data_IF_586204103361
#
_entry.id   IF_586204103361
#
_cell.length_a   1.000
_cell.length_b   1.000
_cell.length_c   1.000
_cell.angle_alpha   90.00
_cell.angle_beta   90.00
_cell.angle_gamma   90.00
#
_symmetry.space_group_name_H-M   'P 1'
#
loop_
_entity.id
_entity.type
_entity.pdbx_description
1 polymer ?
#
# COMPACT_ATOMS: atom_id res chain seq x y z
N UNK A 1 0.90 8.94 -9.29
CA UNK A 1 0.87 9.91 -8.11
C UNK A 1 1.58 11.32 -8.12
N UNK A 2 1.34 12.36 -7.57
CA UNK A 2 2.41 13.23 -7.78
C UNK A 2 2.87 13.02 -6.53
N UNK A 3 4.21 12.65 -6.09
CA UNK A 3 5.21 12.16 -4.89
C UNK A 3 5.51 13.56 -4.62
N UNK A 4 5.35 13.61 -2.78
CA UNK A 4 6.05 14.55 -2.08
C UNK A 4 7.30 13.77 -1.47
N UNK A 5 8.16 14.65 -0.81
CA UNK A 5 9.55 14.39 -0.12
C UNK A 5 8.75 14.46 1.30
N UNK A 6 8.16 13.31 1.95
CA UNK A 6 8.30 13.08 3.10
C UNK A 6 9.69 13.09 3.84
N UNK A 7 9.60 12.49 5.21
CA UNK A 7 10.72 12.37 6.09
C UNK A 7 10.93 11.18 5.82
N UNK A 8 11.94 10.40 4.40
CA UNK A 8 12.45 9.43 4.44
C UNK A 8 13.18 8.94 5.71
N UNK A 9 12.21 7.86 6.23
CA UNK A 9 12.79 6.98 7.68
C UNK A 9 13.64 5.74 7.21
N UNK A 10 13.40 4.92 5.90
CA UNK A 10 14.12 3.98 5.52
C UNK A 10 13.80 3.93 3.77
N UNK A 11 15.20 3.32 2.96
CA UNK A 11 15.53 3.16 2.07
C UNK A 11 16.52 2.55 1.46
N UNK A 12 15.72 1.74 0.74
CA UNK A 12 16.60 0.72 -0.30
C UNK A 12 16.05 -0.66 1.07
N UNK A 13 14.96 -0.84 1.82
CA UNK A 13 15.09 -2.40 2.69
C UNK A 13 14.80 -3.48 1.99
N UNK A 14 15.32 -4.50 2.11
CA UNK A 14 14.96 -5.84 1.95
C UNK A 14 13.91 -6.28 2.71
N UNK A 15 12.64 -6.61 2.67
CA UNK A 15 11.62 -7.49 3.19
C UNK A 15 11.80 -8.70 2.25
N UNK A 16 11.68 -9.49 3.33
CA UNK A 16 11.66 -11.27 2.91
C UNK A 16 10.42 -11.50 3.15
N UNK A 17 9.63 -11.01 3.76
CA UNK A 17 8.29 -11.27 4.15
C UNK A 17 7.08 -10.27 3.92
N UNK A 18 5.74 -10.17 3.90
CA UNK A 18 4.42 -9.76 4.01
C UNK A 18 4.68 -8.75 5.45
N UNK A 19 5.13 -9.46 6.51
CA UNK A 19 5.60 -9.01 7.85
C UNK A 19 6.39 -7.92 8.41
N UNK A 20 7.59 -8.63 7.11
CA UNK A 20 8.69 -7.17 7.24
C UNK A 20 8.07 -6.38 6.76
N UNK A 21 7.29 -6.12 5.42
CA UNK A 21 6.23 -4.60 5.30
C UNK A 21 6.06 -4.18 5.83
N UNK A 22 5.25 -5.04 6.80
CA UNK A 22 4.16 -4.09 7.56
C UNK A 22 5.00 -3.38 8.72
N UNK A 23 5.75 -3.94 9.27
CA UNK A 23 6.54 -3.73 10.33
C UNK A 23 7.38 -2.46 10.11
N UNK A 24 8.34 -2.26 8.87
CA UNK A 24 8.41 -1.15 8.58
C UNK A 24 7.58 -0.09 8.05
N UNK A 25 6.24 -0.11 7.67
CA UNK A 25 4.98 1.02 7.81
C UNK A 25 4.34 1.15 9.02
N UNK A 26 5.11 0.26 10.30
CA UNK A 26 4.38 0.77 11.82
C UNK A 26 5.39 1.79 12.04
N UNK A 27 6.76 1.38 11.88
CA UNK A 27 7.61 2.32 12.32
C UNK A 27 7.27 3.30 11.78
N UNK A 28 7.13 3.54 10.60
CA UNK A 28 6.72 4.85 9.63
C UNK A 28 5.82 5.57 10.37
N UNK A 29 4.58 5.28 10.46
CA UNK A 29 3.05 5.39 11.45
C UNK A 29 3.36 5.64 13.04
N UNK A 30 4.62 5.16 13.52
CA UNK A 30 4.87 5.87 14.70
C UNK A 30 5.29 7.13 14.94
N UNK A 31 5.85 8.26 13.70
CA UNK A 31 6.81 8.82 14.18
C UNK A 31 6.00 9.92 13.43
N UNK A 32 4.76 9.55 12.44
CA UNK A 32 3.08 10.70 11.59
C UNK A 32 2.65 10.01 11.43
N UNK A 33 1.94 10.67 10.99
CA UNK A 33 0.13 10.33 10.86
C UNK A 33 0.02 9.45 9.66
N UNK A 34 1.09 9.13 8.75
CA UNK A 34 0.77 8.27 7.63
C UNK A 34 2.29 8.09 6.76
N UNK A 35 2.10 6.68 6.03
CA UNK A 35 3.09 5.87 5.83
C UNK A 35 2.79 6.06 4.25
N UNK A 36 3.89 6.94 3.50
CA UNK A 36 4.16 7.00 1.44
C UNK A 36 5.40 5.37 1.64
N UNK A 37 4.24 4.84 1.07
CA UNK A 37 5.67 3.81 0.66
C UNK A 37 6.08 3.04 -0.85
N UNK A 38 7.06 3.13 -1.29
CA UNK A 38 7.28 2.29 -2.73
C UNK A 38 8.06 1.02 -2.69
N UNK A 39 7.30 0.05 -2.77
CA UNK A 39 7.84 -0.89 -3.48
C UNK A 39 8.07 -1.78 -4.64
N UNK A 40 9.46 -2.20 -4.57
CA UNK A 40 10.06 -2.97 -5.90
C UNK A 40 10.32 -4.00 -5.80
N UNK A 41 9.23 -4.85 -7.02
CA UNK A 41 9.13 -6.51 -7.11
C UNK A 41 10.57 -7.24 -7.33
N UNK A 42 11.09 -8.01 -6.55
CA UNK A 42 12.30 -8.52 -6.99
C UNK A 42 12.09 -9.20 -8.47
N UNK A 43 10.87 -9.67 -8.96
CA UNK A 43 10.77 -10.74 -9.98
C UNK A 43 10.34 -9.66 -10.75
N UNK A 44 10.01 -8.47 -10.93
CA UNK A 44 9.48 -7.36 -11.64
C UNK A 44 10.20 -6.08 -11.46
N UNK A 45 11.75 -5.72 -12.77
CA UNK A 45 12.34 -4.84 -12.50
C UNK A 45 11.56 -3.44 -13.71
N UNK A 46 10.54 -3.53 -13.70
CA UNK A 46 10.12 -3.04 -14.49
C UNK A 46 8.56 -1.96 -14.20
N UNK A 47 8.65 -2.80 -12.71
CA UNK A 47 7.54 -1.99 -12.22
C UNK A 47 7.79 -1.48 -10.51
N UNK A 48 7.44 -0.33 -10.43
CA UNK A 48 7.15 0.02 -8.91
C UNK A 48 5.73 -0.01 -8.43
N UNK A 49 5.31 0.22 -7.13
CA UNK A 49 4.33 -0.22 -6.70
C UNK A 49 4.22 1.21 -5.32
N UNK A 50 3.24 2.08 -5.61
CA UNK A 50 3.01 3.23 -4.52
C UNK A 50 1.34 3.29 -3.82
N UNK A 51 1.70 2.89 -2.52
CA UNK A 51 0.99 3.36 -1.68
C UNK A 51 1.26 4.32 -0.65
N UNK A 52 -0.11 4.58 -0.17
CA UNK A 52 -0.20 5.62 0.85
C UNK A 52 -1.25 4.78 2.03
N UNK A 53 -0.62 5.24 3.05
CA UNK A 53 -1.75 4.45 4.39
C UNK A 53 -1.88 5.38 5.29
N UNK A 54 -2.59 5.62 6.53
CA UNK A 54 -2.62 6.56 7.45
C UNK A 54 -2.69 4.90 8.79
N UNK A 55 -2.77 5.45 9.96
CA UNK A 55 -3.12 4.19 10.90
C UNK A 55 -3.73 3.52 10.81
N UNK A 56 -5.11 3.37 10.39
CA UNK A 56 -6.20 2.46 9.76
C UNK A 56 -6.09 1.56 8.58
N UNK A 57 -6.20 2.38 7.55
CA UNK A 57 -6.05 1.95 6.43
C UNK A 57 -5.12 2.24 5.05
N UNK A 58 -5.43 1.58 4.22
CA UNK A 58 -4.55 1.77 2.67
C UNK A 58 -5.24 3.05 2.12
N UNK A 59 -5.20 4.29 1.88
CA UNK A 59 -5.96 5.29 1.01
C UNK A 59 -5.46 6.09 -0.51
N UNK A 60 -4.19 5.08 -0.82
CA UNK A 60 -3.99 4.89 -2.04
C UNK A 60 -3.22 4.09 -2.50
N UNK A 61 -3.45 3.45 -3.56
CA UNK A 61 -2.17 2.27 -4.37
C UNK A 61 -2.35 3.05 -5.69
N UNK A 62 -0.73 2.47 -6.12
CA UNK A 62 -0.89 3.03 -7.83
C UNK A 62 0.09 2.19 -8.35
N UNK A 63 0.34 0.98 -9.33
CA UNK A 63 1.79 0.03 -9.85
C UNK A 63 2.00 0.89 -11.16
N UNK A 64 3.02 1.19 -11.23
CA UNK A 64 3.74 2.08 -12.37
C UNK A 64 4.68 1.15 -13.03
N UNK A 65 4.37 1.07 -14.13
CA UNK A 65 5.66 0.17 -15.31
C UNK A 65 5.96 1.02 -15.70
N UNK A 66 7.35 0.76 -15.66
CA UNK A 66 8.55 2.12 -16.31
C UNK A 66 8.71 1.90 -17.64
N UNK A 67 8.60 0.81 -18.30
CA UNK A 67 8.78 0.49 -19.96
C UNK A 67 7.75 0.68 -20.75
N UNK A 68 6.50 0.79 -20.46
CA UNK A 68 5.40 0.99 -21.17
C UNK A 68 4.76 2.08 -20.60
N UNK A 69 4.72 2.27 -19.44
CA UNK A 69 4.40 3.83 -18.52
C UNK A 69 2.66 3.64 -18.24
N UNK A 70 2.39 2.17 -18.58
CA UNK A 70 1.49 1.85 -18.14
C UNK A 70 1.09 2.16 -16.66
N UNK A 71 -0.30 1.63 -15.85
CA UNK A 71 -0.49 1.97 -14.79
C UNK A 71 -1.57 1.14 -14.18
N UNK A 72 -1.68 0.73 -13.22
CA UNK A 72 -2.62 -0.03 -12.50
C UNK A 72 -3.19 1.11 -11.32
N UNK A 73 -3.80 1.05 -11.13
CA UNK A 73 -4.85 2.23 -9.76
C UNK A 73 -5.88 0.46 -9.19
N UNK A 74 -6.35 1.38 -7.83
CA UNK A 74 -6.95 0.58 -7.33
C UNK A 74 -7.48 -0.74 -6.84
N UNK A 75 -8.16 -1.59 -6.51
CA UNK A 75 -8.41 -3.08 -6.35
C UNK A 75 -6.97 -3.66 -7.30
N UNK A 76 -7.15 -3.44 -8.43
CA UNK A 76 -6.08 -3.86 -9.12
C UNK A 76 -4.42 -3.52 -8.64
N UNK A 77 -3.91 -3.31 -8.48
CA UNK A 77 -3.01 -2.50 -7.53
C UNK A 77 -2.82 -3.19 -6.56
N UNK A 78 -3.90 -3.18 -5.56
CA UNK A 78 -3.15 -3.78 -4.82
C UNK A 78 -3.11 -5.34 -4.47
N UNK A 79 -4.24 -5.78 -5.71
CA UNK A 79 -3.82 -7.02 -5.98
C UNK A 79 -2.21 -7.46 -6.52
N UNK A 80 -1.93 -6.88 -7.22
CA UNK A 80 -0.27 -6.81 -7.73
C UNK A 80 0.53 -6.61 -6.83
N UNK A 81 0.56 -5.66 -5.72
CA UNK A 81 1.26 -5.83 -4.48
C UNK A 81 1.14 -6.67 -3.86
N UNK A 82 -0.15 -7.88 -3.34
CA UNK A 82 -0.03 -9.05 -2.58
C UNK A 82 0.57 -9.99 -3.45
N UNK A 83 0.49 -9.90 -4.85
CA UNK A 83 1.00 -11.09 -5.78
C UNK A 83 2.86 -10.68 -5.60
N UNK A 84 3.32 -9.17 -5.90
CA UNK A 84 4.67 -9.33 -5.58
C UNK A 84 5.38 -9.56 -3.93
N UNK A 85 4.61 -9.33 -3.07
CA UNK A 85 5.17 -9.56 -1.81
C UNK A 85 5.15 -11.04 -1.24
N UNK A 86 4.29 -12.20 -2.25
CA UNK A 86 5.05 -13.36 -2.12
C UNK A 86 6.22 -13.74 -2.71
N UNK A 87 7.39 -12.67 -2.95
CA UNK A 87 8.95 -12.75 -3.44
C UNK A 87 8.81 -11.80 -1.73
N UNK A 88 10.66 -11.49 -1.79
CA UNK A 88 11.07 -10.96 -1.43
C UNK A 88 11.25 -9.53 -2.09
N UNK A 89 10.92 -8.16 -2.07
CA UNK A 89 10.55 -7.30 -2.07
C UNK A 89 11.67 -6.35 -1.66
N UNK A 90 11.90 -5.67 -2.25
CA UNK A 90 12.92 -3.96 -2.24
C UNK A 90 11.51 -2.49 -1.66
N UNK A 91 11.89 -2.09 -0.80
CA UNK A 91 11.12 -1.26 0.32
C UNK A 91 11.61 0.03 0.03
N UNK A 92 11.23 1.30 0.20
CA UNK A 92 11.22 2.69 0.53
C UNK A 92 10.10 3.41 1.30
N UNK A 93 10.31 3.68 2.52
CA UNK A 93 9.24 3.73 3.66
C UNK A 93 9.12 5.78 4.45
N UNK A 94 8.72 6.22 3.88
CA UNK A 94 8.36 7.86 4.51
C UNK A 94 7.47 8.06 5.38
N UNK A 95 7.85 8.58 6.56
CA UNK A 95 6.49 8.89 7.47
C UNK A 95 6.53 10.57 6.81
N UNK A 96 5.05 10.23 7.11
CA UNK A 96 4.06 11.89 6.14
C UNK A 96 3.23 12.45 7.63
N UNK A 97 2.89 13.69 7.70
CA UNK A 97 2.83 14.79 8.89
C UNK A 97 0.83 14.30 7.96
N UNK A 98 -0.12 14.54 9.01
CA UNK A 98 -1.28 15.36 8.80
C UNK A 98 -1.66 15.69 7.46
N UNK A 99 -0.85 17.15 7.81
CA UNK A 99 -0.77 18.19 6.25
C UNK A 99 -0.02 17.25 5.08
N UNK A 100 0.51 16.61 5.08
CA UNK A 100 1.27 15.80 3.57
C UNK A 100 0.16 14.59 3.13
N UNK A 101 0.13 14.32 4.19
CA UNK A 101 -1.29 13.30 4.71
C UNK A 101 -2.31 13.82 3.09
N UNK A 102 -3.45 14.87 3.87
CA UNK A 102 -3.92 15.32 3.28
C UNK A 102 -3.79 15.98 2.12
N UNK A 103 -2.56 16.53 1.78
CA UNK A 103 -2.08 17.11 0.61
C UNK A 103 -2.51 16.10 -0.60
N UNK A 104 -1.69 15.00 -0.34
CA UNK A 104 -1.14 14.14 -1.32
C UNK A 104 -2.28 13.40 -1.64
N UNK A 105 -3.32 13.00 -0.66
CA UNK A 105 -5.17 12.65 -1.12
C UNK A 105 -5.46 14.00 -1.95
N UNK A 106 -5.75 14.92 -1.64
CA UNK A 106 -6.21 16.04 -2.32
C UNK A 106 -5.66 16.35 -3.88
N UNK A 107 -4.51 15.92 -4.48
CA UNK A 107 -3.69 15.84 -5.14
C UNK A 107 -3.79 14.78 -5.97
N UNK A 108 -4.52 13.62 -5.52
CA UNK A 108 -5.01 12.48 -6.19
C UNK A 108 -6.54 12.10 -5.86
N UNK A 109 -7.47 12.74 -5.58
CA UNK A 109 -8.67 12.72 -5.76
C UNK A 109 -9.57 11.18 -6.33
N UNK A 110 -8.55 11.09 -7.72
CA UNK A 110 -9.21 10.39 -8.56
C UNK A 110 -9.13 8.49 -8.41
N UNK A 111 -7.70 8.80 -7.94
CA UNK A 111 -6.48 7.14 -7.19
C UNK A 111 -7.43 6.63 -6.15
N UNK A 112 -7.76 8.26 -4.92
CA UNK A 112 -8.40 7.79 -3.42
C UNK A 112 -9.53 7.03 -4.12
N UNK A 113 -10.80 7.46 -4.90
CA UNK A 113 -11.65 6.97 -4.96
C UNK A 113 -11.82 5.44 -5.72
N UNK A 114 -10.85 5.40 -6.44
CA UNK A 114 -10.47 4.27 -6.64
C UNK A 114 -9.50 3.00 -5.96
N UNK A 115 -9.11 3.35 -5.18
CA UNK A 115 -8.71 2.89 -3.86
C UNK A 115 -9.35 2.15 -2.85
N UNK A 116 -9.51 0.43 -2.30
CA UNK A 116 -10.25 0.02 -1.56
C UNK A 116 -9.80 0.69 -0.12
N UNK A 117 -10.62 1.07 0.79
CA UNK A 117 -10.30 1.57 1.74
C UNK A 117 -9.80 0.16 2.94
N UNK A 118 -9.13 -0.51 2.35
CA UNK A 118 -8.67 -1.79 3.06
C UNK A 118 -8.22 -1.65 4.14
N UNK A 119 -8.41 -1.73 5.26
CA UNK A 119 -7.76 -1.84 6.82
C UNK A 119 -6.42 -2.51 6.71
N UNK A 120 -5.08 -1.44 7.10
CA UNK A 120 -4.10 -2.25 7.03
C UNK A 120 -3.58 -3.66 7.34
N UNK A 121 -4.17 -3.86 8.76
CA UNK A 121 -4.15 -5.11 9.27
C UNK A 121 -4.69 -6.87 8.07
N UNK A 122 -5.56 -6.39 8.07
CA UNK A 122 -6.50 -7.13 6.81
C UNK A 122 -4.91 -7.77 5.58
N UNK A 123 -4.36 -5.83 5.20
CA UNK A 123 -3.93 -6.15 3.58
C UNK A 123 -2.37 -7.21 3.96
N UNK A 124 -2.12 -7.67 5.29
CA UNK A 124 -0.50 -8.20 5.63
C UNK A 124 -0.99 -9.27 6.19
N UNK A 125 -2.86 -10.09 6.37
CA UNK A 125 -3.04 -11.16 7.17
C UNK A 125 -2.68 -12.59 5.56
N UNK A 126 -2.29 -13.77 6.46
CA UNK A 126 -1.93 -14.44 5.53
C UNK A 126 -3.25 -15.14 4.96
N UNK A 127 -4.27 -14.97 5.18
CA UNK A 127 -5.54 -15.57 4.69
C UNK A 127 -6.02 -14.88 3.51
N UNK A 128 -5.84 -13.70 3.47
CA UNK A 128 -6.02 -12.74 2.26
C UNK A 128 -5.39 -12.94 0.70
N UNK A 129 -4.01 -14.11 1.07
CA UNK A 129 -3.55 -14.23 0.14
C UNK A 129 -3.50 -15.72 -0.63
N UNK A 130 -4.73 -16.21 -0.01
CA UNK A 130 -5.23 -17.69 -0.87
C UNK A 130 -6.38 -17.68 -0.86
N UNK A 131 -7.34 -16.78 -0.96
CA UNK A 131 -8.78 -16.77 -1.33
C UNK A 131 -8.74 -15.33 -2.85
N UNK A 132 -9.23 -15.85 -3.53
CA UNK A 132 -9.81 -15.06 -4.70
C UNK A 132 -10.63 -14.04 -4.21
N UNK A 133 -10.56 -12.62 -5.23
CA UNK A 133 -11.26 -11.66 -4.06
C UNK A 133 -12.73 -11.20 -3.97
N UNK A 134 -13.27 -12.43 -3.85
CA UNK A 134 -14.87 -12.54 -3.50
C UNK A 134 -15.03 -12.34 -1.98
N UNK A 135 -13.61 -12.92 -1.29
CA UNK A 135 -14.22 -13.14 0.00
C UNK A 135 -14.27 -10.88 0.80
N UNK A 136 -14.36 -10.54 0.16
CA UNK A 136 -13.97 -8.93 1.10
C UNK A 136 -15.55 -8.35 0.60
N UNK A 137 -16.44 -8.71 0.03
CA UNK A 137 -17.50 -8.25 0.19
C UNK A 137 -18.42 -9.07 1.12
N UNK A 138 -17.99 -10.49 1.36
CA UNK A 138 -19.13 -11.34 2.67
C UNK A 138 -18.05 -10.93 4.11
N UNK A 139 -17.54 -10.37 4.36
CA UNK A 139 -16.63 -9.84 5.68
C UNK A 139 -17.63 -8.56 6.27
N UNK A 140 -18.11 -7.77 6.01
CA UNK A 140 -18.71 -6.85 6.30
C UNK A 140 -20.61 -6.74 5.81
N UNK A 141 -20.32 -8.13 5.77
CA UNK A 141 -22.55 -8.55 5.49
C UNK A 141 -22.52 -8.96 7.39
N UNK A 142 -21.21 -9.45 8.04
CA UNK A 142 -21.68 -9.93 9.29
C UNK A 142 -20.68 -9.69 10.37
N UNK A 143 -20.99 -8.01 10.75
CA UNK A 143 -21.20 -7.38 11.41
C UNK A 143 -22.13 -5.80 11.36
N UNK A 144 -23.44 -6.18 11.58
CA UNK A 144 -24.50 -5.71 11.54
C UNK A 144 -25.01 -6.06 13.09
N UNK A 145 -24.94 -5.75 14.23
CA UNK A 145 -25.37 -6.06 15.76
C UNK A 145 -26.78 -6.40 15.86
N UNK A 146 -26.64 -7.40 16.92
CA UNK A 146 -27.92 -7.66 17.51
C UNK A 146 -28.85 -9.17 16.68
#
# INVERSE_FOLDING_TARGET
>A
MRVWEGIRLYENVVCRSPEDLFLLIQEALRVGEGALVRVFPSNERSAYIHILVDEEKLLLAEVVFIRTGGRLRGESAVRYLLEALSAPVVADVYSLGDEEVKKTVLSNLELYEETPHTLLFEMFLPKLWRSSPTFLKSAFSSCSLK
#
